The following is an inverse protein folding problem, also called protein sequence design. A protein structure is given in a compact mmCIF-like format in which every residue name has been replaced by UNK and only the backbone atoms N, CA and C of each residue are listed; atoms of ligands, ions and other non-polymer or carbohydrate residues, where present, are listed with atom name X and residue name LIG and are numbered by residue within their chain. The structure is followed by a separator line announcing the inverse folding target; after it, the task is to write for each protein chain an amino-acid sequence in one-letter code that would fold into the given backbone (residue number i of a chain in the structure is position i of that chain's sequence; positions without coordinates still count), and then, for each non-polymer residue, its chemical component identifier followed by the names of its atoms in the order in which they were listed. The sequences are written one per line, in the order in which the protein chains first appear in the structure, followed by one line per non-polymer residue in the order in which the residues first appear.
data_IF_189621170703
#
_entry.id   IF_189621170703
#
_cell.length_a   1.000
_cell.length_b   1.000
_cell.length_c   1.000
_cell.angle_alpha   90.00
_cell.angle_beta   90.00
_cell.angle_gamma   90.00
#
_symmetry.space_group_name_H-M   'P 1'
#
loop_
_entity.id
_entity.type
_entity.pdbx_description
1 polymer ?
#
# COMPACT_ATOMS: atom_id res chain seq x y z
N UNK A 1 -4.66 21.11 -2.64
CA UNK A 1 -5.37 20.08 -2.74
C UNK A 1 -4.12 19.07 -2.67
N UNK A 2 -3.68 18.33 -1.45
CA UNK A 2 -2.16 17.11 -1.09
C UNK A 2 -2.82 16.44 -1.41
N UNK A 3 -2.77 15.93 -2.51
CA UNK A 3 -3.12 14.31 -2.66
C UNK A 3 -2.23 13.74 -1.94
N UNK A 4 -2.75 12.64 -1.09
CA UNK A 4 -2.04 11.84 -0.22
C UNK A 4 -0.73 10.82 -1.27
N UNK A 5 0.14 10.72 -0.82
CA UNK A 5 1.02 9.68 -1.48
C UNK A 5 0.46 8.45 -1.71
N UNK A 6 0.95 8.08 -3.09
CA UNK A 6 0.08 6.90 -3.37
C UNK A 6 1.29 5.44 -2.32
N UNK A 7 0.89 4.33 -3.20
CA UNK A 7 1.55 3.27 -1.71
C UNK A 7 2.59 3.06 -2.49
N UNK A 8 3.21 3.48 -3.76
CA UNK A 8 4.83 3.30 -4.08
C UNK A 8 5.63 4.41 -3.86
N UNK A 9 5.32 5.84 -3.85
CA UNK A 9 5.30 6.86 -3.21
C UNK A 9 5.59 6.65 -1.47
N UNK A 10 4.62 5.85 -0.49
CA UNK A 10 4.91 6.02 0.80
C UNK A 10 5.66 4.87 0.68
N UNK A 11 6.73 4.21 -0.09
CA UNK A 11 7.95 3.58 0.36
C UNK A 11 9.13 3.49 -0.76
N UNK A 12 8.96 4.56 -1.43
CA UNK A 12 10.22 5.45 -2.25
C UNK A 12 10.26 4.64 -3.32
N UNK A 13 9.11 3.53 -3.82
CA UNK A 13 9.36 2.90 -5.22
C UNK A 13 8.90 3.39 -6.13
N UNK A 14 9.46 2.81 -7.69
CA UNK A 14 8.94 3.46 -8.77
C UNK A 14 7.11 2.75 -8.98
N UNK A 15 6.19 3.39 -9.47
CA UNK A 15 5.31 3.01 -10.18
C UNK A 15 5.56 1.65 -11.04
N UNK A 16 5.23 0.12 -10.77
CA UNK A 16 5.49 -0.52 -11.73
C UNK A 16 4.94 -1.73 -10.86
N UNK A 17 4.80 -3.04 -12.13
CA UNK A 17 4.16 -4.10 -11.83
C UNK A 17 5.34 -4.75 -11.60
N UNK A 18 6.42 -4.79 -11.67
CA UNK A 18 7.65 -5.86 -11.33
C UNK A 18 8.24 -4.94 -10.10
N UNK A 19 8.25 -5.23 -9.10
CA UNK A 19 8.64 -4.58 -7.93
C UNK A 19 9.61 -6.16 -7.41
N UNK A 20 10.78 -5.55 -6.72
CA UNK A 20 11.83 -5.97 -5.75
C UNK A 20 11.36 -6.48 -4.69
N UNK A 21 11.29 -7.56 -4.24
CA UNK A 21 10.16 -7.96 -2.88
C UNK A 21 11.45 -7.61 -1.35
N UNK A 22 12.51 -7.92 -1.79
CA UNK A 22 13.35 -7.43 -0.75
C UNK A 22 13.40 -6.24 -0.44
N UNK A 23 13.74 -5.15 -1.42
CA UNK A 23 13.55 -3.74 -1.57
C UNK A 23 12.09 -3.29 -0.90
N UNK A 24 10.81 -3.64 -0.92
CA UNK A 24 9.80 -3.42 -0.12
C UNK A 24 9.43 -4.03 1.07
N UNK A 25 10.06 -5.32 1.58
CA UNK A 25 10.30 -5.55 3.27
C UNK A 25 11.39 -4.18 3.87
N UNK A 26 12.07 -3.84 3.30
CA UNK A 26 13.41 -3.09 3.97
C UNK A 26 12.12 -1.54 3.81
N UNK A 27 12.19 -1.27 2.92
CA UNK A 27 10.92 -0.07 3.02
C UNK A 27 10.25 -0.30 3.67
N UNK A 28 9.59 -1.30 3.87
CA UNK A 28 8.31 -1.46 4.97
C UNK A 28 8.93 -1.30 6.31
N UNK A 29 9.83 -1.80 6.90
CA UNK A 29 10.82 -2.00 7.83
C UNK A 29 11.41 -0.59 8.56
N UNK A 30 11.49 0.26 7.34
CA UNK A 30 12.21 1.44 7.57
C UNK A 30 10.96 2.24 7.70
N UNK A 31 9.80 2.35 7.27
CA UNK A 31 8.39 3.15 7.32
C UNK A 31 8.13 3.12 8.85
N UNK A 32 7.75 1.56 9.04
CA UNK A 32 7.38 0.74 10.52
C UNK A 32 7.96 1.33 11.69
N UNK A 33 9.86 1.74 11.25
CA UNK A 33 10.18 2.11 12.46
C UNK A 33 10.30 3.45 12.87
N UNK A 34 9.75 4.28 11.76
CA UNK A 34 9.16 5.74 11.74
C UNK A 34 7.90 6.26 12.80
N UNK A 35 7.38 5.02 12.52
CA UNK A 35 5.24 5.10 12.85
C UNK A 35 5.15 4.43 13.82
N UNK A 36 5.74 3.84 14.58
CA UNK A 36 5.59 2.45 15.53
C UNK A 36 5.18 3.65 16.78
N UNK A 37 3.50 2.87 17.23
CA UNK A 37 2.66 3.56 18.29
C UNK A 37 3.75 3.44 19.56
N UNK A 38 4.74 2.54 19.65
CA UNK A 38 5.49 2.15 21.07
C UNK A 38 6.34 3.01 20.92
N UNK A 39 7.10 4.00 20.01
CA UNK A 39 7.66 5.26 19.85
C UNK A 39 7.11 6.36 20.70
N UNK A 40 5.56 6.49 20.61
CA UNK A 40 4.68 7.77 20.90
C UNK A 40 4.03 6.94 22.29
N UNK A 41 4.73 6.09 22.72
CA UNK A 41 3.86 5.81 24.19
C UNK A 41 3.69 6.91 25.07
N UNK A 42 5.35 7.72 25.39
CA UNK A 42 5.77 8.62 25.92
C UNK A 42 5.20 9.82 25.27
N UNK A 43 4.63 10.10 24.35
CA UNK A 43 4.27 11.03 23.90
C UNK A 43 2.06 11.27 24.27
N UNK A 44 1.43 12.51 23.74
CA UNK A 44 0.47 12.75 23.71
C UNK A 44 -0.32 11.67 22.78
N UNK A 45 -1.90 12.04 23.29
CA UNK A 45 -3.11 11.20 22.54
C UNK A 45 -2.83 11.22 21.49
N UNK A 46 -2.92 12.56 21.13
CA UNK A 46 -2.78 13.35 19.50
C UNK A 46 -1.87 13.08 18.62
N UNK A 47 -0.58 12.63 19.11
CA UNK A 47 0.87 12.11 18.23
C UNK A 47 0.21 10.56 18.20
N UNK A 48 -0.11 9.72 19.56
CA UNK A 48 -0.18 8.40 19.07
C UNK A 48 -1.18 7.83 18.11
N UNK A 49 -2.46 8.43 18.04
CA UNK A 49 -3.28 8.46 17.07
C UNK A 49 -2.74 8.77 15.57
N UNK A 50 -2.17 9.80 15.81
CA UNK A 50 -1.52 10.16 14.25
C UNK A 50 -0.34 9.10 13.97
N UNK A 51 0.63 8.49 14.76
CA UNK A 51 0.47 7.22 14.50
C UNK A 51 0.64 6.03 14.54
N UNK A 52 -0.95 5.58 14.88
CA UNK A 52 -1.80 4.86 14.45
C UNK A 52 -2.02 4.66 12.88
N UNK A 53 -2.69 5.92 12.54
CA UNK A 53 -3.57 6.01 11.19
C UNK A 53 -1.44 5.86 10.08
N UNK A 54 -0.70 6.05 10.46
CA UNK A 54 0.50 5.91 9.61
C UNK A 54 0.45 4.26 9.61
N UNK A 55 0.11 3.91 11.00
CA UNK A 55 0.78 2.63 10.93
C UNK A 55 -0.04 1.88 10.10
N UNK A 56 -1.12 1.75 10.12
CA UNK A 56 -2.49 1.15 9.40
C UNK A 56 -2.32 1.27 7.96
N UNK A 57 -1.97 2.63 7.26
CA UNK A 57 -1.92 3.17 6.20
C UNK A 57 -0.35 2.33 5.56
N UNK A 58 0.79 2.12 6.46
CA UNK A 58 1.95 2.02 5.91
C UNK A 58 1.75 0.02 5.54
N UNK A 59 0.73 -0.67 6.37
CA UNK A 59 0.39 -1.78 6.57
C UNK A 59 -0.47 -2.59 5.27
N UNK A 60 -1.23 -1.39 5.20
CA UNK A 60 -2.52 -1.50 3.75
C UNK A 60 -1.97 -1.51 2.11
N UNK A 61 -0.45 -0.26 2.62
CA UNK A 61 0.36 0.11 0.93
C UNK A 61 0.98 -1.34 0.62
N UNK A 62 1.97 -2.16 1.91
CA UNK A 62 2.67 -3.09 2.11
C UNK A 62 1.49 -4.30 1.56
N UNK A 63 0.82 -4.96 2.23
CA UNK A 63 -0.22 -5.77 1.62
C UNK A 63 -0.74 -5.86 0.39
N UNK A 64 -0.76 -4.32 -0.70
CA UNK A 64 -1.53 -4.18 -1.89
C UNK A 64 -0.01 -4.60 -2.80
N UNK A 65 1.00 -4.13 -2.24
CA UNK A 65 1.94 -4.06 -2.88
C UNK A 65 2.86 -5.62 -3.28
N UNK A 66 2.41 -6.11 -1.89
CA UNK A 66 3.51 -7.20 -2.01
C UNK A 66 2.25 -8.49 -2.55
N UNK A 67 1.12 -8.16 -2.45
CA UNK A 67 0.26 -9.50 -3.54
C UNK A 67 0.34 -8.77 -5.32
N UNK A 68 0.71 -10.07 -5.83
CA UNK A 68 0.58 -9.64 -7.25
C UNK A 68 -0.62 -9.27 -7.68
N UNK A 69 -1.63 -10.19 -7.40
CA UNK A 69 -3.08 -9.26 -7.95
C UNK A 69 -3.95 -8.46 -7.38
N UNK A 70 -3.02 -7.92 -5.94
CA UNK A 70 -4.09 -6.47 -5.89
C UNK A 70 -2.88 -5.46 -6.29
N UNK A 71 -1.61 -5.71 -6.17
CA UNK A 71 -0.77 -4.29 -6.96
C UNK A 71 -1.05 -4.27 -8.61
N UNK A 72 -1.90 -5.65 -9.55
CA UNK A 72 -2.11 -5.36 -10.59
C UNK A 72 -3.66 -4.15 -10.43
N UNK A 73 -4.34 -4.66 -9.85
CA UNK A 73 -5.64 -3.97 -9.21
C UNK A 73 -5.14 -2.46 -8.90
N UNK A 74 -4.66 -2.31 -7.86
CA UNK A 74 -4.33 -0.82 -7.73
C UNK A 74 -3.45 -0.13 -8.97
N UNK A 75 -2.34 -0.60 -10.07
CA UNK A 75 -2.09 -0.40 -10.96
C UNK A 75 -2.98 0.39 -11.73
N UNK A 76 -3.90 -0.38 -11.96
CA UNK A 76 -5.44 -0.13 -12.80
C UNK A 76 -6.12 1.13 -12.32
N UNK A 77 -6.51 0.82 -10.95
CA UNK A 77 -6.78 1.98 -10.45
C UNK A 77 -6.44 3.18 -10.47
N UNK A 78 -4.65 3.33 -10.27
CA UNK A 78 -3.92 4.73 -10.25
C UNK A 78 -3.97 5.15 -12.02
N UNK A 79 -4.65 4.63 -12.82
CA UNK A 79 -4.23 4.76 -14.22
C UNK A 79 -6.10 4.78 -14.25
N UNK A 80 -7.31 4.79 -13.47
CA UNK A 80 -8.54 5.27 -13.59
C UNK A 80 -9.17 4.30 -14.47
N UNK A 81 -8.88 3.03 -14.37
CA UNK A 81 -9.40 1.46 -14.61
C UNK A 81 -9.64 0.88 -13.51
N UNK A 82 -10.66 0.52 -12.58
CA UNK A 82 -10.57 -0.22 -11.41
C UNK A 82 -11.38 -1.77 -12.47
N UNK A 83 -10.38 -2.42 -12.00
CA UNK A 83 -11.15 -3.75 -12.63
C UNK A 83 -11.97 -4.91 -11.69
N UNK A 84 -12.60 -4.09 -10.51
CA UNK A 84 -13.36 -4.79 -9.26
C UNK A 84 -12.86 -6.57 -9.44
N UNK A 85 -11.39 -7.01 -9.26
CA UNK A 85 -10.80 -7.99 -9.00
C UNK A 85 -11.56 -9.19 -8.64
N UNK A 86 -12.29 -8.79 -7.42
CA UNK A 86 -12.79 -10.38 -6.64
C UNK A 86 -14.76 -10.48 -7.17
N UNK A 87 -15.05 -9.20 -8.21
CA UNK A 87 -16.49 -8.97 -7.81
C UNK A 87 -16.68 -9.34 -9.74
N UNK A 88 -15.78 -9.33 -10.64
CA UNK A 88 -15.65 -9.50 -11.86
C UNK A 88 -15.79 -10.74 -12.86
N UNK A 89 -16.96 -11.44 -12.87
CA UNK A 89 -16.48 -12.79 -13.10
C UNK A 89 -17.08 -12.96 -14.81
N UNK A 90 -17.06 -11.52 -15.24
CA UNK A 90 -17.19 -11.48 -17.20
C UNK A 90 -15.78 -12.24 -17.98
N UNK A 91 -15.77 -13.69 -18.20
CA UNK A 91 -14.60 -14.05 -18.85
C UNK A 91 -15.54 -14.13 -20.59
N UNK A 92 -14.51 -13.69 -21.29
CA UNK A 92 -14.78 -14.22 -22.87
C UNK A 92 -15.00 -15.75 -23.16
N UNK A 93 -15.63 -16.14 -24.16
CA UNK A 93 -16.31 -17.37 -24.28
C UNK A 93 -15.29 -18.47 -24.38
N UNK A 94 -14.08 -17.84 -25.27
CA UNK A 94 -12.55 -18.27 -25.69
C UNK A 94 -11.93 -18.46 -24.58
N UNK A 95 -12.28 -18.23 -23.60
CA UNK A 95 -11.55 -17.84 -22.18
C UNK A 95 -12.48 -19.19 -21.46
N UNK A 96 -13.31 -20.02 -21.20
CA UNK A 96 -14.06 -20.95 -20.50
C UNK A 96 -13.66 -22.47 -20.97
#
# INVERSE_FOLDING_TARGET
MLALPDHFKLFDLQRRFKIDAAALDTAYRTVQSHVHPDRFAAGTAAEGRVAMQWATRANEAYRTLKSPLKRAAYLCELAGVPIDAESNTAMPADFL
#
